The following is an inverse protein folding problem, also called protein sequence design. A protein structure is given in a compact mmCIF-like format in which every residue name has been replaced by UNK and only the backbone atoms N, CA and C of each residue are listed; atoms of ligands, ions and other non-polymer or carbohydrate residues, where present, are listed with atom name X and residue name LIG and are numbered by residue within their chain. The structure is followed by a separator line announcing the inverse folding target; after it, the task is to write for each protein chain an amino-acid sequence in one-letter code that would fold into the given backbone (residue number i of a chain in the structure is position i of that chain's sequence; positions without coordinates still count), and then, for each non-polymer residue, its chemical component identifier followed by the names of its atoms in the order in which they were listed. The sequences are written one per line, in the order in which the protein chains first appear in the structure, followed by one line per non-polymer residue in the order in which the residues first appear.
data_IF_640647354806
#
_entry.id   IF_640647354806
#
_cell.length_a   1.000
_cell.length_b   1.000
_cell.length_c   1.000
_cell.angle_alpha   90.00
_cell.angle_beta   90.00
_cell.angle_gamma   90.00
#
_symmetry.space_group_name_H-M   'P 1'
#
loop_
_entity.id
_entity.type
_entity.pdbx_description
1 polymer ?
#
# COMPACT_ATOMS: atom_id res chain seq x y z
N UNK A 1 -11.36 4.77 -8.66
CA UNK A 1 -10.18 4.79 -9.03
C UNK A 1 -9.51 5.19 -10.23
N UNK A 2 -9.11 6.19 -10.55
CA UNK A 2 -8.70 6.48 -12.12
C UNK A 2 -7.25 6.32 -12.16
N UNK A 3 -6.89 6.61 -13.65
CA UNK A 3 -5.24 6.60 -13.73
C UNK A 3 -4.24 7.13 -12.69
N UNK A 4 -4.99 8.91 -12.63
CA UNK A 4 -4.15 9.87 -11.72
C UNK A 4 -4.37 9.20 -10.72
N UNK A 5 -5.26 8.62 -9.87
CA UNK A 5 -4.66 8.06 -8.61
C UNK A 5 -4.12 7.00 -8.30
N UNK A 6 -3.85 6.08 -9.02
CA UNK A 6 -3.14 4.99 -9.18
C UNK A 6 -1.72 5.59 -9.31
N UNK A 7 -1.13 6.28 -10.32
CA UNK A 7 0.07 7.04 -10.22
C UNK A 7 0.63 7.84 -9.18
N UNK A 8 -0.78 8.59 -8.37
CA UNK A 8 -0.34 9.73 -7.35
C UNK A 8 -0.26 8.63 -6.36
N UNK A 9 -0.79 7.21 -5.98
CA UNK A 9 -0.80 6.55 -4.92
C UNK A 9 0.88 5.47 -5.18
N UNK A 10 1.09 5.48 -6.19
CA UNK A 10 2.26 4.46 -6.62
C UNK A 10 3.27 5.92 -5.75
N UNK A 11 3.29 6.98 -6.90
CA UNK A 11 4.42 8.18 -6.34
C UNK A 11 4.43 8.45 -4.50
N UNK A 12 3.24 8.40 -4.00
CA UNK A 12 3.15 8.56 -2.63
C UNK A 12 3.81 7.06 -1.92
N UNK A 13 4.02 6.26 -2.01
CA UNK A 13 4.17 4.89 -1.32
C UNK A 13 5.80 5.17 -2.26
N UNK A 14 6.44 5.70 -3.01
CA UNK A 14 7.60 5.21 -3.75
C UNK A 14 8.39 6.18 -2.85
N UNK A 15 8.12 7.62 -2.88
CA UNK A 15 8.62 8.66 -1.76
C UNK A 15 8.96 8.05 -0.14
N UNK A 16 8.06 7.51 0.37
CA UNK A 16 7.75 7.08 1.78
C UNK A 16 9.14 6.14 1.60
N UNK A 17 9.22 5.22 0.75
CA UNK A 17 9.85 4.53 0.88
C UNK A 17 11.17 4.41 0.51
N UNK A 18 11.59 5.44 -0.62
CA UNK A 18 12.78 5.82 -1.03
C UNK A 18 13.39 6.81 0.14
N UNK A 19 12.87 7.22 1.33
CA UNK A 19 13.24 7.64 2.59
C UNK A 19 13.65 7.21 3.66
N UNK A 20 13.12 5.78 3.43
CA UNK A 20 13.37 4.74 4.28
C UNK A 20 12.10 4.77 5.68
N UNK A 21 11.22 3.88 5.13
CA UNK A 21 10.05 3.78 6.12
C UNK A 21 9.48 2.44 7.07
N UNK A 22 9.31 2.35 8.37
CA UNK A 22 8.47 1.25 8.44
C UNK A 22 7.03 1.30 8.11
N UNK A 23 6.50 0.19 7.71
CA UNK A 23 4.78 -0.23 8.39
C UNK A 23 4.70 -0.92 8.92
N UNK A 24 3.65 -0.72 8.82
CA UNK A 24 2.56 -1.52 9.67
C UNK A 24 0.97 -1.79 9.32
N UNK A 25 0.81 -3.29 9.06
CA UNK A 25 -0.41 -3.66 8.84
C UNK A 25 -0.97 -4.64 9.42
N UNK A 26 -1.97 -3.88 10.36
CA UNK A 26 -2.53 -4.58 11.43
C UNK A 26 -3.35 -5.86 10.95
N UNK A 27 -4.00 -5.91 9.70
CA UNK A 27 -4.90 -6.85 9.58
C UNK A 27 -4.27 -8.61 9.58
N UNK A 28 -2.58 -8.26 9.10
CA UNK A 28 -2.25 -9.51 8.94
C UNK A 28 -0.91 -9.07 9.83
N UNK A 29 -1.18 -8.32 11.12
CA UNK A 29 -0.24 -8.39 12.12
C UNK A 29 1.52 -8.07 11.60
N UNK A 30 1.87 -7.78 10.63
CA UNK A 30 2.88 -6.98 9.74
C UNK A 30 3.57 -5.86 10.26
N UNK A 31 4.90 -6.04 10.69
CA UNK A 31 5.37 -4.50 10.94
C UNK A 31 6.79 -4.92 10.97
N UNK A 32 7.46 -3.91 10.31
CA UNK A 32 8.99 -3.64 10.03
C UNK A 32 9.53 -3.03 9.32
N UNK A 33 10.40 -2.53 8.36
CA UNK A 33 11.32 -1.56 7.29
C UNK A 33 10.67 -2.32 6.07
N UNK A 34 10.37 -1.26 5.08
CA UNK A 34 10.22 -1.93 3.82
C UNK A 34 11.45 -1.49 2.95
N UNK A 35 11.33 -2.74 2.48
CA UNK A 35 12.94 -2.50 1.55
C UNK A 35 12.66 -3.17 0.27
N UNK A 36 11.60 -3.09 0.10
CA UNK A 36 11.00 -3.18 -1.40
C UNK A 36 9.73 -2.78 -2.45
N UNK A 37 8.93 -2.80 -2.90
CA UNK A 37 7.91 -2.22 -3.85
C UNK A 37 7.57 -2.59 -4.63
N UNK A 38 6.82 -3.59 -5.35
CA UNK A 38 6.25 -4.14 -6.43
C UNK A 38 4.64 -3.61 -6.90
N UNK A 39 4.71 -3.37 -8.28
CA UNK A 39 3.06 -2.85 -8.75
C UNK A 39 2.83 -3.82 -10.07
N UNK A 40 2.15 -4.58 -10.22
CA UNK A 40 0.89 -5.17 -11.16
C UNK A 40 0.12 -4.47 -12.05
N UNK A 41 -0.11 -3.39 -12.74
CA UNK A 41 -1.65 -2.86 -12.87
C UNK A 41 -2.14 -3.87 -13.83
N UNK A 42 -3.12 -3.48 -13.69
CA UNK A 42 -4.36 -4.64 -14.92
C UNK A 42 -3.92 -3.87 -16.44
N UNK A 43 -2.62 -3.91 -16.81
CA UNK A 43 -2.61 -3.33 -18.16
C UNK A 43 -3.61 -3.57 -19.04
N UNK A 44 -4.50 -3.72 -19.53
CA UNK A 44 -6.07 -3.90 -20.19
C UNK A 44 -5.88 -2.40 -21.31
N UNK A 45 -6.00 -1.57 -20.51
CA UNK A 45 -6.13 -0.15 -21.19
C UNK A 45 -5.99 1.11 -20.73
N UNK A 46 -5.70 2.39 -21.36
CA UNK A 46 -6.02 3.74 -20.51
C UNK A 46 -7.16 3.92 -19.42
N UNK A 47 -8.23 3.15 -19.58
CA UNK A 47 -9.51 2.76 -18.45
C UNK A 47 -9.26 1.93 -17.46
N UNK A 48 -7.78 1.54 -17.03
CA UNK A 48 -7.59 0.89 -15.71
C UNK A 48 -7.89 1.11 -14.45
N UNK A 49 -8.65 0.75 -13.60
CA UNK A 49 -9.24 1.33 -12.86
C UNK A 49 -8.76 0.58 -11.53
N UNK A 50 -7.58 -0.40 -11.24
CA UNK A 50 -7.65 -1.36 -10.53
C UNK A 50 -6.15 -1.48 -10.29
N UNK A 51 -5.11 -1.54 -9.21
CA UNK A 51 -4.18 -2.62 -9.52
C UNK A 51 -3.82 -3.61 -9.24
N UNK A 52 -3.28 -4.61 -10.04
CA UNK A 52 -3.63 -6.12 -9.99
C UNK A 52 -3.37 -6.68 -8.92
N UNK A 53 -1.51 -6.06 -8.63
CA UNK A 53 -0.90 -6.84 -7.54
C UNK A 53 -0.32 -5.19 -7.05
N UNK A 54 -0.18 -5.31 -5.62
CA UNK A 54 0.43 -3.99 -5.09
C UNK A 54 1.39 -4.81 -4.00
N UNK A 55 2.73 -5.13 -3.74
CA UNK A 55 3.60 -5.71 -3.46
C UNK A 55 4.35 -5.10 -2.30
N UNK A 56 4.99 -5.67 -1.22
CA UNK A 56 5.75 -5.05 -0.17
C UNK A 56 6.71 -5.81 0.35
N UNK A 57 8.18 -5.45 0.51
CA UNK A 57 8.57 -6.83 0.85
C UNK A 57 9.07 -5.62 2.34
N UNK A 58 9.19 -6.68 3.62
CA UNK A 58 8.92 -5.85 4.61
C UNK A 58 10.53 -7.04 5.54
N UNK A 59 11.34 -6.17 5.83
CA UNK A 59 12.47 -6.87 7.06
C UNK A 59 11.99 -6.77 8.53
N UNK A 60 11.27 -7.79 9.13
CA UNK A 60 11.07 -7.78 10.28
C UNK A 60 11.73 -7.53 11.66
N UNK A 61 11.88 -7.31 12.64
CA UNK A 61 12.86 -7.49 13.86
C UNK A 61 14.05 -8.45 14.05
N UNK A 62 13.44 -9.93 13.29
CA UNK A 62 14.22 -10.50 13.45
C UNK A 62 15.29 -10.90 12.24
N UNK A 63 15.17 -10.19 11.58
CA UNK A 63 16.21 -9.72 10.18
C UNK A 63 15.24 -10.52 8.74
N UNK A 64 13.93 -11.10 8.44
CA UNK A 64 13.38 -11.73 7.86
C UNK A 64 12.74 -10.76 6.95
N UNK A 65 12.59 -11.27 5.73
CA UNK A 65 12.01 -11.01 4.12
C UNK A 65 10.69 -11.37 4.91
N UNK A 66 9.69 -10.59 4.64
CA UNK A 66 7.98 -11.32 4.45
C UNK A 66 6.82 -10.00 3.40
N UNK A 67 7.01 -11.06 2.56
CA UNK A 67 6.44 -10.40 0.97
C UNK A 67 5.12 -10.27 1.68
N UNK A 68 4.70 -9.21 1.67
CA UNK A 68 3.10 -9.11 1.43
C UNK A 68 2.39 -8.58 0.12
N UNK A 69 1.45 -9.49 -0.21
CA UNK A 69 1.00 -8.83 -1.20
C UNK A 69 -0.69 -8.53 -1.37
N UNK A 70 -1.27 -7.46 -1.92
CA UNK A 70 -2.25 -7.30 -2.48
C UNK A 70 -2.72 -7.34 -3.46
N UNK A 71 -3.98 -8.17 -3.76
CA UNK A 71 -4.29 -8.22 -5.16
C UNK A 71 -5.61 -7.33 -5.62
N UNK A 72 -5.78 -7.17 -6.68
CA UNK A 72 -6.97 -6.59 -7.27
C UNK A 72 -7.02 -5.31 -6.19
N UNK A 73 -6.39 -4.29 -6.12
CA UNK A 73 -6.64 -2.93 -5.33
C UNK A 73 -7.70 -2.17 -6.15
N UNK A 74 -8.68 -1.96 -5.32
CA UNK A 74 -9.79 -1.39 -6.77
C UNK A 74 -9.61 0.51 -6.17
N UNK A 75 -9.38 0.55 -5.22
CA UNK A 75 -9.36 2.26 -4.55
C UNK A 75 -8.23 1.73 -3.33
N UNK A 76 -8.02 3.18 -2.74
CA UNK A 76 -7.74 3.51 -1.71
C UNK A 76 -7.89 5.02 -1.07
N UNK A 77 -7.64 5.15 0.40
CA UNK A 77 -8.24 5.98 0.78
C UNK A 77 -7.09 6.97 1.83
N UNK A 78 -6.61 8.16 1.52
CA UNK A 78 -5.71 8.74 2.74
C UNK A 78 -6.60 8.60 4.05
N UNK A 79 -6.41 7.53 4.77
CA UNK A 79 -6.62 7.84 6.29
C UNK A 79 -6.38 9.12 7.04
N UNK A 80 -4.35 9.22 7.11
CA UNK A 80 -4.45 9.98 7.79
C UNK A 80 -3.04 10.57 6.83
N UNK A 81 -2.48 12.28 7.05
CA UNK A 81 -1.33 11.94 6.66
C UNK A 81 -0.79 13.20 8.00
N UNK A 82 0.40 13.26 8.62
CA UNK A 82 1.06 14.47 9.11
C UNK A 82 1.94 15.83 8.57
N UNK A 83 1.30 15.88 7.35
CA UNK A 83 2.26 16.81 6.13
C UNK A 83 0.61 17.35 5.11
N UNK A 84 0.98 18.69 4.84
CA UNK A 84 -0.16 19.00 3.79
C UNK A 84 0.82 18.07 2.84
N UNK A 85 1.68 18.17 2.46
CA UNK A 85 1.93 17.26 1.14
C UNK A 85 2.41 15.69 1.70
N UNK A 86 1.73 14.80 0.89
CA UNK A 86 2.32 13.13 1.16
C UNK A 86 3.42 12.98 1.55
N UNK A 87 4.60 13.49 0.15
CA UNK A 87 5.58 13.51 0.14
C UNK A 87 6.69 14.21 1.32
N UNK A 88 5.87 15.14 1.93
CA UNK A 88 6.78 15.39 3.15
C UNK A 88 6.35 14.61 4.51
N UNK A 89 5.38 13.94 4.59
CA UNK A 89 4.99 13.18 5.74
C UNK A 89 5.91 11.94 6.37
N UNK A 90 6.13 12.52 7.64
CA UNK A 90 7.13 11.58 8.06
C UNK A 90 6.38 10.39 8.76
N UNK A 91 4.32 10.45 8.48
CA UNK A 91 3.43 8.88 8.65
C UNK A 91 2.01 9.14 8.01
N UNK A 92 2.05 7.99 7.08
CA UNK A 92 1.16 8.65 6.13
C UNK A 92 0.39 6.69 6.65
N UNK A 93 -0.72 7.09 6.76
CA UNK A 93 -1.67 5.82 6.41
C UNK A 93 -2.50 5.84 5.56
N UNK A 94 -2.80 4.66 4.66
CA UNK A 94 -3.98 4.42 3.69
C UNK A 94 -4.74 3.43 4.21
N UNK A 95 -5.72 3.34 3.90
CA UNK A 95 -6.72 2.14 3.52
C UNK A 95 -6.96 1.98 1.79
N UNK A 96 -7.18 0.39 1.83
CA UNK A 96 -7.09 -0.13 0.50
C UNK A 96 -8.19 -1.19 0.68
N UNK A 97 -9.07 -0.74 -0.51
CA UNK A 97 -9.94 -1.57 -0.86
C UNK A 97 -9.77 -2.46 -2.13
N UNK A 98 -9.76 -3.69 -1.59
CA UNK A 98 -9.28 -5.03 -2.25
C UNK A 98 -10.64 -5.94 -2.92
N UNK A 99 -11.00 -6.08 -4.25
CA UNK A 99 -11.65 -6.74 -4.43
C UNK A 99 -11.49 -8.29 -4.71
N UNK A 100 -12.62 -8.76 -3.61
CA UNK A 100 -12.92 -10.51 -3.25
C UNK A 100 -13.72 -11.05 -4.65
N UNK A 101 -13.53 -11.81 -5.39
CA UNK A 101 -14.44 -12.15 -5.58
C UNK A 101 -14.66 -13.75 -5.14
N UNK A 102 -16.40 -13.47 -4.59
CA UNK A 102 -16.73 -14.41 -3.58
C UNK A 102 -17.47 -15.48 -4.88
N UNK A 103 -17.06 -16.78 -4.18
CA UNK A 103 -17.91 -17.61 -5.00
C UNK A 103 -19.15 -17.49 -5.88
N UNK A 104 -19.36 -17.68 -7.18
CA UNK A 104 -20.36 -17.96 -8.12
C UNK A 104 -21.92 -17.76 -7.30
N UNK A 105 -22.39 -16.32 -7.38
CA UNK A 105 -23.41 -15.67 -6.73
C UNK A 105 -23.70 -14.60 -5.82
N UNK A 106 -22.42 -14.71 -5.30
CA UNK A 106 -21.60 -13.63 -4.29
C UNK A 106 -21.75 -12.08 -4.67
N UNK A 107 -22.31 -11.58 -4.34
CA UNK A 107 -21.92 -10.07 -5.07
C UNK A 107 -20.64 -9.88 -4.44
N UNK A 108 -19.61 -9.66 -5.11
CA UNK A 108 -18.28 -9.57 -4.69
C UNK A 108 -17.80 -8.68 -3.14
N UNK A 109 -16.89 -9.10 -2.32
CA UNK A 109 -17.18 -8.43 -1.56
C UNK A 109 -15.93 -7.18 -1.58
N UNK A 110 -15.73 -6.07 -1.25
CA UNK A 110 -14.59 -5.20 -0.83
C UNK A 110 -13.93 -4.99 0.56
N UNK A 111 -13.28 -6.14 0.27
CA UNK A 111 -12.08 -6.19 2.09
C UNK A 111 -11.37 -4.60 2.05
N UNK A 112 -11.15 -4.89 3.32
CA UNK A 112 -10.32 -3.67 3.61
C UNK A 112 -9.09 -3.72 4.25
N UNK A 113 -8.06 -2.95 3.94
CA UNK A 113 -6.30 -3.15 5.01
C UNK A 113 -5.88 -1.85 4.70
N UNK A 114 -5.46 -1.95 6.26
CA UNK A 114 -4.83 -0.36 6.72
C UNK A 114 -3.63 -0.89 6.52
N UNK A 115 -2.48 0.26 6.02
CA UNK A 115 -1.41 0.19 6.15
C UNK A 115 -1.06 1.60 6.29
N UNK A 116 0.02 1.27 7.07
CA UNK A 116 0.62 2.68 8.23
C UNK A 116 1.95 2.66 7.53
N UNK A 117 2.66 3.62 7.21
CA UNK A 117 3.79 4.47 7.02
C UNK A 117 4.49 5.37 7.54
N UNK A 118 5.36 4.75 8.59
CA UNK A 118 6.31 5.99 9.53
C UNK A 118 7.50 6.01 9.21
N UNK A 119 8.27 7.21 8.81
CA UNK A 119 9.48 7.20 8.34
C UNK A 119 10.73 6.79 9.32
N UNK A 120 11.67 6.33 9.46
CA UNK A 120 12.44 6.28 10.58
C UNK A 120 12.87 7.02 10.45
N UNK A 121 13.07 7.56 12.10
CA UNK A 121 13.79 8.66 12.37
C UNK A 121 15.21 8.54 12.69
N UNK A 122 15.70 9.17 12.32
CA UNK A 122 17.55 8.76 12.53
C UNK A 122 18.13 9.12 13.71
N UNK A 123 17.90 8.49 14.38
CA UNK A 123 18.86 8.36 16.05
C UNK A 123 20.16 9.04 15.67
N UNK A 124 20.43 10.12 14.97
CA UNK A 124 21.90 10.48 15.27
C UNK A 124 22.81 10.17 16.88
#
# INVERSE_FOLDING_TARGET
MDFKDIERFKSAVMSLVSKGCNVNIPEYGIHGRVVGVGYKPYWTGPGDTIIQKFELNIINERGQIIPVKLNNVVGYKLVSSNAERLEDSGKTSFELHLFSHGKPGDAGSIDKVRVDFTKEDKKL
#
